data_IF_687777656504
#
_entry.id   IF_687777656504
#
_cell.length_a   1.000
_cell.length_b   1.000
_cell.length_c   1.000
_cell.angle_alpha   90.00
_cell.angle_beta   90.00
_cell.angle_gamma   90.00
#
_symmetry.space_group_name_H-M   'P 1'
#
loop_
_entity.id
_entity.type
_entity.pdbx_description
1 polymer ?
#
# COMPACT_ATOMS: atom_id res chain seq x y z
N UNK A 1 18.95 4.05 2.49
CA UNK A 1 20.12 2.64 2.88
C UNK A 1 20.59 1.91 1.94
N UNK A 2 21.90 1.36 2.48
CA UNK A 2 23.06 0.61 1.39
C UNK A 2 23.35 -0.17 2.03
N UNK A 3 23.81 -1.08 1.06
CA UNK A 3 25.49 -1.96 1.85
C UNK A 3 27.07 -1.82 1.94
N UNK A 4 27.11 -1.71 3.24
CA UNK A 4 28.52 -1.27 3.70
C UNK A 4 29.60 -2.00 2.80
N UNK A 5 30.84 -1.71 3.41
CA UNK A 5 32.12 -2.62 2.60
C UNK A 5 32.26 -3.56 3.57
N UNK A 6 32.16 -3.97 5.31
CA UNK A 6 31.39 -4.80 5.64
C UNK A 6 30.69 -6.03 5.00
N UNK A 7 29.73 -5.80 3.86
CA UNK A 7 28.25 -6.53 2.97
C UNK A 7 27.31 -6.62 4.32
N UNK A 8 27.26 -5.32 5.24
CA UNK A 8 26.18 -5.29 6.59
C UNK A 8 25.25 -4.17 5.80
N UNK A 9 24.29 -4.76 5.80
CA UNK A 9 23.07 -3.48 5.41
C UNK A 9 23.00 -2.19 6.21
N UNK A 10 23.39 -0.90 5.71
CA UNK A 10 23.14 -0.18 6.45
C UNK A 10 22.42 1.48 6.40
N UNK A 11 21.77 2.36 7.24
CA UNK A 11 21.05 3.49 7.49
C UNK A 11 21.01 4.13 8.09
N UNK A 12 20.99 5.41 7.44
CA UNK A 12 20.78 6.63 7.90
C UNK A 12 19.65 7.65 7.09
N UNK A 13 19.19 8.35 8.41
CA UNK A 13 18.45 9.32 7.79
C UNK A 13 19.52 10.45 7.11
N UNK A 14 18.78 10.79 6.19
CA UNK A 14 20.02 12.08 5.43
C UNK A 14 19.32 13.66 5.77
N UNK A 15 18.29 13.16 6.37
CA UNK A 15 17.68 14.67 7.39
C UNK A 15 15.96 14.79 6.89
N UNK A 16 15.08 15.64 7.15
CA UNK A 16 14.34 16.26 7.16
C UNK A 16 13.83 17.44 6.34
N UNK A 17 13.55 17.95 5.14
CA UNK A 17 12.81 19.04 4.64
C UNK A 17 12.13 19.25 4.24
N UNK A 18 11.53 20.77 4.75
CA UNK A 18 9.78 21.51 4.51
C UNK A 18 10.11 21.23 3.38
N UNK A 19 8.97 21.28 2.30
CA UNK A 19 8.27 21.62 1.33
C UNK A 19 7.51 22.31 1.29
N UNK A 20 7.95 23.81 -0.03
CA UNK A 20 7.43 24.97 0.15
C UNK A 20 6.32 25.00 -0.93
N UNK A 21 5.22 25.75 -0.81
CA UNK A 21 4.60 25.52 -2.38
C UNK A 21 3.66 24.51 -2.28
N UNK A 22 3.48 24.39 -3.63
CA UNK A 22 2.34 23.06 -4.12
C UNK A 22 2.97 21.81 -4.08
N UNK A 23 2.10 20.79 -3.53
CA UNK A 23 2.97 19.48 -3.39
C UNK A 23 2.94 18.34 -4.65
N UNK A 24 3.04 18.99 -5.77
CA UNK A 24 3.58 18.74 -6.89
C UNK A 24 4.74 17.85 -6.96
N UNK A 25 4.89 16.13 -8.32
CA UNK A 25 6.06 15.59 -7.94
C UNK A 25 7.39 16.21 -8.24
N UNK A 26 6.85 17.04 -9.23
CA UNK A 26 8.34 18.14 -9.63
C UNK A 26 8.98 19.03 -8.44
N UNK A 27 7.98 19.60 -7.92
CA UNK A 27 8.39 20.14 -6.66
C UNK A 27 9.07 19.69 -5.52
N UNK A 28 8.42 18.09 -5.03
CA UNK A 28 9.22 16.75 -4.61
C UNK A 28 10.71 16.63 -5.12
N UNK A 29 10.45 16.54 -6.10
CA UNK A 29 11.71 16.02 -6.73
C UNK A 29 12.96 16.81 -6.75
N UNK A 30 12.45 18.35 -6.98
CA UNK A 30 13.32 19.41 -6.95
C UNK A 30 13.92 19.71 -5.64
N UNK A 31 13.16 19.43 -4.66
CA UNK A 31 13.90 19.26 -2.90
C UNK A 31 14.50 18.13 -2.93
N UNK A 32 14.59 17.09 -3.39
CA UNK A 32 15.27 15.68 -2.85
C UNK A 32 16.42 16.11 -3.97
N UNK A 33 16.48 16.46 -4.92
CA UNK A 33 17.56 16.50 -6.08
C UNK A 33 18.69 17.25 -5.67
N UNK A 34 18.35 18.78 -5.14
CA UNK A 34 19.44 19.40 -4.74
C UNK A 34 19.94 18.66 -3.03
N UNK A 35 19.03 18.30 -2.49
CA UNK A 35 19.59 17.14 -1.18
C UNK A 35 20.72 16.42 -1.89
N UNK A 36 20.51 15.49 -2.65
CA UNK A 36 21.07 14.25 -3.64
C UNK A 36 22.14 15.04 -3.24
N UNK A 37 22.51 16.14 -4.65
CA UNK A 37 22.97 17.39 -4.65
C UNK A 37 24.23 17.25 -3.63
N UNK A 38 23.67 18.02 -2.69
CA UNK A 38 24.52 18.24 -1.08
C UNK A 38 25.61 17.16 -0.52
N UNK A 39 24.69 15.84 -0.82
CA UNK A 39 25.69 14.51 -0.19
C UNK A 39 26.41 14.53 -0.84
N UNK A 40 26.32 14.65 -2.29
CA UNK A 40 27.15 13.81 -3.63
C UNK A 40 27.04 12.68 -3.90
N UNK A 41 26.18 12.15 -4.14
CA UNK A 41 24.81 10.71 -4.03
C UNK A 41 24.59 11.29 -5.76
N UNK A 42 25.72 10.47 -6.51
CA UNK A 42 25.21 10.08 -8.56
C UNK A 42 23.98 9.21 -8.12
N UNK A 43 23.45 9.55 -9.71
CA UNK A 43 22.36 8.59 -10.39
C UNK A 43 22.90 7.23 -10.36
N UNK A 44 24.39 6.59 -10.18
CA UNK A 44 24.88 5.30 -10.23
C UNK A 44 24.70 4.68 -9.15
N UNK A 45 24.55 5.28 -7.53
CA UNK A 45 24.62 5.51 -6.33
C UNK A 45 23.15 5.11 -5.91
N UNK A 46 22.37 5.40 -7.03
CA UNK A 46 20.83 5.33 -6.63
C UNK A 46 20.22 3.93 -6.97
N UNK A 47 19.77 2.99 -6.03
CA UNK A 47 19.19 1.74 -6.40
C UNK A 47 17.23 2.08 -6.67
N UNK A 48 17.04 2.22 -5.45
CA UNK A 48 15.47 2.32 -6.10
C UNK A 48 14.70 3.59 -4.78
N UNK A 49 13.82 3.94 -5.45
CA UNK A 49 13.13 4.42 -4.33
C UNK A 49 11.81 4.37 -3.39
N UNK A 50 11.90 4.05 -2.03
CA UNK A 50 10.44 3.15 -1.12
C UNK A 50 9.43 4.17 -1.40
N UNK A 51 7.93 4.72 -2.02
CA UNK A 51 7.74 5.39 -1.39
C UNK A 51 5.79 5.41 -1.60
N UNK A 52 4.68 5.77 -0.67
CA UNK A 52 3.60 5.60 -0.21
C UNK A 52 3.09 5.32 -1.88
N UNK A 53 1.43 4.88 -2.42
CA UNK A 53 1.32 4.95 -3.39
C UNK A 53 0.23 6.53 -4.04
N UNK A 54 0.86 7.32 -3.90
CA UNK A 54 0.81 8.72 -4.34
C UNK A 54 1.11 8.37 -5.81
N UNK A 55 0.02 8.96 -6.92
CA UNK A 55 0.64 9.47 -8.13
C UNK A 55 2.16 10.45 -8.60
N UNK A 56 2.12 11.17 -7.56
CA UNK A 56 2.79 12.63 -7.27
C UNK A 56 4.39 11.95 -7.52
N UNK A 57 4.40 10.72 -6.57
CA UNK A 57 5.85 10.19 -6.67
C UNK A 57 6.18 9.65 -7.83
N UNK A 58 5.62 8.84 -8.83
CA UNK A 58 5.66 8.72 -10.19
C UNK A 58 6.01 9.65 -10.84
N UNK A 59 6.02 11.18 -10.70
CA UNK A 59 6.65 12.18 -11.34
C UNK A 59 7.45 12.73 -10.74
N UNK A 60 7.75 12.41 -9.29
CA UNK A 60 9.14 12.69 -7.96
C UNK A 60 10.28 12.23 -9.16
N UNK A 61 10.09 10.53 -8.67
CA UNK A 61 11.15 9.81 -9.13
C UNK A 61 11.41 10.06 -10.53
N UNK A 62 10.69 10.35 -11.73
CA UNK A 62 10.99 10.38 -13.16
C UNK A 62 11.80 11.84 -13.03
N UNK A 63 11.27 12.86 -12.80
CA UNK A 63 11.59 14.14 -12.43
C UNK A 63 13.40 14.11 -12.18
N UNK A 64 13.63 13.83 -10.59
CA UNK A 64 14.69 13.53 -10.22
C UNK A 64 15.96 12.36 -10.58
N UNK A 65 15.44 10.97 -11.47
CA UNK A 65 16.31 10.24 -12.38
C UNK A 65 16.35 10.76 -13.99
N UNK A 66 15.49 11.89 -14.12
CA UNK A 66 15.73 12.50 -15.84
C UNK A 66 17.07 12.87 -15.68
N UNK A 67 17.11 13.81 -14.61
CA UNK A 67 18.65 14.95 -14.27
C UNK A 67 19.77 13.83 -14.26
N UNK A 68 19.36 12.52 -13.28
CA UNK A 68 20.84 12.17 -12.73
C UNK A 68 21.15 10.51 -13.21
N UNK A 69 19.97 10.45 -14.10
CA UNK A 69 20.07 9.03 -14.89
C UNK A 69 19.48 9.08 -16.17
N UNK A 70 20.03 10.21 -16.98
CA UNK A 70 19.73 10.43 -18.69
C UNK A 70 19.68 9.32 -19.28
N UNK A 71 20.19 8.18 -18.98
CA UNK A 71 20.85 7.04 -20.05
C UNK A 71 19.95 5.92 -20.09
N UNK A 72 18.64 6.18 -18.76
CA UNK A 72 17.82 5.36 -18.58
C UNK A 72 16.66 5.40 -19.26
N UNK A 73 15.27 4.74 -19.90
CA UNK A 73 14.47 4.61 -20.55
C UNK A 73 13.50 5.44 -19.26
N UNK A 74 12.30 5.93 -19.97
CA UNK A 74 10.80 5.90 -19.26
C UNK A 74 10.79 4.93 -17.57
N UNK A 75 10.66 3.75 -18.83
CA UNK A 75 10.19 2.33 -18.24
C UNK A 75 11.21 2.24 -17.39
N UNK A 76 12.65 2.33 -17.16
CA UNK A 76 13.04 1.94 -16.56
C UNK A 76 13.21 2.76 -15.62
N UNK A 77 13.22 4.10 -15.53
CA UNK A 77 13.53 4.67 -14.42
C UNK A 77 12.55 4.80 -13.42
N UNK A 78 10.89 4.44 -14.00
CA UNK A 78 9.67 4.13 -13.17
C UNK A 78 9.77 2.96 -12.44
N UNK A 79 10.39 1.99 -13.05
CA UNK A 79 10.50 0.95 -11.86
C UNK A 79 11.88 0.52 -11.04
N UNK A 80 12.35 2.11 -10.91
CA UNK A 80 13.33 2.16 -9.91
C UNK A 80 12.32 2.70 -8.38
N UNK A 81 10.87 3.32 -9.22
CA UNK A 81 10.26 3.39 -7.99
C UNK A 81 9.69 1.99 -7.32
N UNK A 82 9.51 1.72 -5.96
CA UNK A 82 8.87 0.87 -5.27
C UNK A 82 7.46 1.51 -4.41
N UNK A 83 6.73 0.79 -4.45
CA UNK A 83 5.65 0.69 -3.15
C UNK A 83 5.79 0.43 -1.79
N UNK A 84 5.31 1.73 -1.02
CA UNK A 84 5.35 0.95 0.45
C UNK A 84 4.46 0.08 0.60
N UNK A 85 5.06 -0.94 1.30
CA UNK A 85 4.21 -2.00 1.46
C UNK A 85 3.21 -1.87 2.84
N UNK A 86 3.65 -1.25 3.75
CA UNK A 86 2.94 -0.56 5.62
C UNK A 86 1.85 0.30 4.41
N UNK A 87 2.30 1.21 3.81
CA UNK A 87 0.70 1.82 3.27
C UNK A 87 -0.09 0.75 2.32
N UNK A 88 0.15 -0.10 1.62
CA UNK A 88 -0.28 -0.77 0.60
C UNK A 88 -1.16 -1.82 1.84
N UNK A 89 -1.25 -2.26 2.78
CA UNK A 89 -1.93 -2.49 4.11
C UNK A 89 -2.52 -1.59 4.47
N UNK A 90 -2.44 -0.70 4.80
CA UNK A 90 -3.59 0.23 5.57
C UNK A 90 -4.64 0.54 4.28
N UNK A 91 -4.26 0.67 2.70
CA UNK A 91 -5.32 0.41 1.27
C UNK A 91 -6.25 -0.55 2.33
N UNK A 92 -5.31 -1.69 2.06
CA UNK A 92 -6.27 -3.28 2.13
C UNK A 92 -7.31 -2.76 3.49
N UNK A 93 -6.73 -2.16 4.86
CA UNK A 93 -7.77 -2.15 6.17
C UNK A 93 -8.20 -1.45 5.40
N UNK A 94 -8.15 -0.10 4.79
CA UNK A 94 -9.39 1.28 4.61
C UNK A 94 -10.56 0.59 3.74
N UNK A 95 -10.38 -0.56 2.65
CA UNK A 95 -11.24 -1.13 1.91
C UNK A 95 -11.80 -1.72 3.09
N UNK A 96 -11.55 -3.18 3.97
CA UNK A 96 -12.03 -3.40 4.96
C UNK A 96 -13.25 -2.81 5.57
N UNK A 97 -12.76 -1.17 6.27
CA UNK A 97 -13.36 -0.73 7.22
C UNK A 97 -14.45 0.12 5.82
N UNK A 98 -14.24 0.43 5.63
CA UNK A 98 -14.76 1.78 4.92
C UNK A 98 -15.76 1.76 3.48
N UNK A 99 -15.16 0.27 2.78
CA UNK A 99 -15.38 -0.29 1.30
C UNK A 99 -14.47 -0.05 0.29
N UNK A 100 -14.86 -0.34 -1.06
CA UNK A 100 -14.65 -0.29 -1.92
C UNK A 100 -14.17 1.37 -2.35
N UNK A 101 -13.33 1.85 -3.47
CA UNK A 101 -13.15 3.88 -3.22
C UNK A 101 -13.45 4.69 -1.69
N UNK A 102 -12.74 3.92 -1.00
CA UNK A 102 -12.97 4.78 0.35
C UNK A 102 -12.25 5.92 -0.12
N UNK A 103 -11.49 5.86 -0.35
CA UNK A 103 -10.21 7.44 -0.41
C UNK A 103 -11.29 8.50 -0.94
N UNK A 104 -12.08 8.45 -2.72
CA UNK A 104 -12.62 9.11 -3.39
C UNK A 104 -14.34 9.48 -2.20
N UNK A 105 -14.56 8.51 -1.10
CA UNK A 105 -15.92 9.11 -0.37
C UNK A 105 -15.15 10.01 0.67
N UNK A 106 -13.88 9.39 0.85
CA UNK A 106 -13.01 10.71 2.17
C UNK A 106 -13.03 12.05 1.75
N UNK A 107 -12.61 12.29 0.48
CA UNK A 107 -12.43 13.25 -0.15
C UNK A 107 -13.08 14.42 -0.54
N UNK A 108 -14.49 13.58 -0.48
CA UNK A 108 -16.18 14.07 -0.72
C UNK A 108 -16.43 14.63 0.92
N UNK A 109 -16.70 13.83 1.83
CA UNK A 109 -16.95 13.67 2.71
C UNK A 109 -16.11 14.92 3.58
N UNK A 110 -14.53 14.88 3.60
CA UNK A 110 -13.91 16.21 4.10
C UNK A 110 -14.34 17.25 3.49
N UNK A 111 -14.98 17.60 1.82
CA UNK A 111 -15.03 18.58 1.75
C UNK A 111 -16.44 19.23 2.32
N UNK A 112 -17.07 18.23 2.50
CA UNK A 112 -18.56 18.43 2.65
C UNK A 112 -18.47 18.85 4.12
N UNK A 113 -17.96 18.76 5.10
CA UNK A 113 -17.51 18.77 6.48
C UNK A 113 -16.71 20.15 6.56
N UNK A 114 -16.27 20.61 5.44
CA UNK A 114 -15.43 21.62 5.68
C UNK A 114 -16.34 23.31 5.06
N UNK A 115 -17.45 22.36 4.52
CA UNK A 115 -18.38 23.45 4.23
C UNK A 115 -20.32 23.66 5.02
N UNK A 116 -19.42 22.72 6.17
CA UNK A 116 -20.53 22.94 7.11
C UNK A 116 -22.00 22.20 6.71
N UNK A 117 -21.34 21.33 5.69
CA UNK A 117 -23.10 20.37 5.40
C UNK A 117 -23.08 18.83 5.62
N UNK A 118 -23.53 18.88 7.23
CA UNK A 118 -23.21 17.79 8.20
C UNK A 118 -24.60 16.82 7.39
N UNK A 119 -25.46 17.03 6.75
CA UNK A 119 -26.46 16.40 6.36
C UNK A 119 -25.80 15.68 4.96
N UNK A 120 -25.17 16.13 4.49
CA UNK A 120 -24.30 15.45 3.07
C UNK A 120 -23.58 14.27 3.82
N UNK A 121 -22.38 15.23 4.42
CA UNK A 121 -21.31 14.21 5.54
C UNK A 121 -22.08 13.26 5.87
N UNK A 122 -23.43 12.98 6.89
CA UNK A 122 -24.50 11.68 7.76
C UNK A 122 -24.27 10.76 6.78
N UNK A 123 -24.92 11.86 5.05
CA UNK A 123 -25.40 10.54 4.50
C UNK A 123 -24.39 9.84 3.70
N UNK A 124 -23.27 10.45 3.55
CA UNK A 124 -22.19 9.65 2.95
C UNK A 124 -21.61 8.56 4.09
N UNK A 125 -21.62 9.37 5.24
CA UNK A 125 -20.72 8.50 6.52
C UNK A 125 -21.93 7.07 6.45
N UNK A 126 -23.09 7.04 6.30
CA UNK A 126 -23.51 5.67 6.12
C UNK A 126 -23.09 4.77 5.29
N UNK A 127 -22.56 5.16 4.04
CA UNK A 127 -21.86 4.16 2.98
C UNK A 127 -20.76 4.16 2.94
N UNK A 128 -20.11 4.70 4.33
CA UNK A 128 -18.70 3.56 4.56
C UNK A 128 -18.65 2.32 5.17
N UNK A 129 -18.92 0.98 4.49
CA UNK A 129 -18.47 0.04 5.03
C UNK A 129 -18.67 -0.55 6.59
N UNK A 130 -18.14 -1.20 7.29
CA UNK A 130 -18.18 -1.06 8.26
C UNK A 130 -18.49 -0.32 9.50
N UNK A 131 -17.92 0.52 9.31
CA UNK A 131 -18.04 1.87 10.53
C UNK A 131 -19.08 2.59 10.42
N UNK A 132 -19.60 2.89 9.19
CA UNK A 132 -20.70 3.74 8.87
C UNK A 132 -21.97 3.29 9.34
N UNK A 133 -21.99 1.86 9.73
CA UNK A 133 -23.04 0.97 9.94
C UNK A 133 -23.27 1.08 11.51
N UNK A 134 -21.67 1.53 12.77
CA UNK A 134 -21.84 1.60 13.69
C UNK A 134 -22.73 2.42 14.32
N UNK A 135 -23.37 1.94 15.25
CA UNK A 135 -24.49 2.54 16.07
C UNK A 135 -24.61 1.97 17.43
N UNK A 136 -25.27 2.72 18.58
CA UNK A 136 -25.20 2.52 20.03
C UNK A 136 -24.40 1.38 20.93
N UNK A 137 -24.90 0.50 19.86
CA UNK A 137 -25.26 -1.19 20.42
C UNK A 137 -24.63 -2.52 19.74
N UNK A 138 -23.59 -2.38 19.07
CA UNK A 138 -22.78 -2.93 18.21
C UNK A 138 -22.02 -3.15 18.77
N UNK A 139 -21.76 -3.86 19.60
CA UNK A 139 -20.60 -4.68 20.27
C UNK A 139 -20.20 -6.02 20.22
N UNK A 140 -21.02 -6.46 19.55
CA UNK A 140 -20.24 -7.78 18.85
C UNK A 140 -20.18 -7.54 17.09
N UNK A 141 -20.30 -6.40 16.34
CA UNK A 141 -19.87 -6.05 15.34
C UNK A 141 -18.21 -5.44 15.44
N UNK A 142 -18.20 -4.97 16.47
CA UNK A 142 -16.72 -4.32 16.68
C UNK A 142 -15.82 -4.99 17.39
N UNK A 143 -16.32 -6.28 18.24
CA UNK A 143 -15.37 -7.66 18.10
C UNK A 143 -15.04 -7.99 17.04
N UNK A 144 -15.39 -8.60 16.26
CA UNK A 144 -15.23 -8.99 14.63
C UNK A 144 -14.35 -8.10 14.21
N UNK A 145 -14.40 -6.79 13.99
CA UNK A 145 -14.29 -5.79 13.39
C UNK A 145 -12.94 -5.81 14.05
N UNK A 146 -12.33 -5.74 15.46
CA UNK A 146 -11.44 -6.10 16.62
C UNK A 146 -10.38 -7.07 15.94
N UNK A 147 -11.04 -8.30 15.74
CA UNK A 147 -11.05 -10.01 15.28
C UNK A 147 -9.64 -9.53 13.79
N UNK A 148 -10.66 -9.17 13.08
CA UNK A 148 -10.14 -9.36 11.40
C UNK A 148 -9.05 -7.92 11.98
N UNK A 149 -9.26 -6.93 12.20
CA UNK A 149 -7.61 -5.64 12.37
C UNK A 149 -6.73 -6.08 13.11
N UNK A 150 -6.58 -7.55 13.76
CA UNK A 150 -4.99 -8.26 14.10
C UNK A 150 -4.51 -8.17 13.02
N UNK A 151 -4.81 -9.06 12.01
CA UNK A 151 -4.42 -9.31 10.86
C UNK A 151 -3.68 -8.50 9.92
N UNK A 152 -3.87 -7.29 9.86
CA UNK A 152 -3.16 -6.15 9.07
C UNK A 152 -2.34 -5.38 10.45
N UNK A 153 -2.67 -5.55 11.46
CA UNK A 153 -1.72 -5.00 12.44
C UNK A 153 -0.21 -6.29 11.92
N UNK A 154 -0.66 -7.65 12.75
CA UNK A 154 0.48 -8.40 12.15
C UNK A 154 1.37 -8.01 11.13
N UNK A 155 0.35 -7.92 9.99
CA UNK A 155 0.99 -7.58 8.59
C UNK A 155 1.98 -6.65 8.17
N UNK A 156 1.12 -5.46 9.14
CA UNK A 156 2.27 -3.94 9.37
C UNK A 156 3.08 -4.19 10.22
N UNK A 157 3.47 -4.94 11.30
CA UNK A 157 5.00 -5.15 11.71
C UNK A 157 5.80 -5.97 11.15
N UNK A 158 5.29 -7.16 10.10
CA UNK A 158 5.88 -8.17 9.79
C UNK A 158 6.90 -7.21 8.92
N UNK A 159 5.98 -5.84 8.16
CA UNK A 159 6.68 -4.63 7.10
C UNK A 159 7.35 -3.69 7.89
N UNK A 160 7.47 -3.35 8.80
CA UNK A 160 8.17 -2.08 9.26
C UNK A 160 9.43 -2.53 10.10
N UNK A 161 10.06 -1.54 10.02
CA UNK A 161 11.75 -1.87 10.97
C UNK A 161 13.17 -1.96 10.38
N UNK A 162 14.06 -1.78 10.52
CA UNK A 162 15.14 -2.21 10.48
C UNK A 162 14.68 -4.12 10.15
N UNK A 163 16.19 -5.07 10.03
CA UNK A 163 15.51 -6.02 9.54
C UNK A 163 14.43 -6.88 8.91
N UNK A 164 13.57 -5.78 8.35
CA UNK A 164 12.66 -6.05 6.85
C UNK A 164 13.23 -6.02 5.65
N UNK A 165 13.02 -6.97 4.76
CA UNK A 165 13.89 -7.14 3.64
C UNK A 165 12.53 -6.36 2.34
N UNK A 166 13.15 -6.38 0.58
CA UNK A 166 12.78 -6.61 -0.08
C UNK A 166 11.51 -7.89 -0.56
N UNK A 167 12.52 -8.80 -0.35
CA UNK A 167 11.67 -10.14 0.25
C UNK A 167 10.60 -10.52 0.74
N UNK A 168 10.69 -10.10 1.73
CA UNK A 168 9.19 -10.13 2.58
C UNK A 168 7.87 -9.53 1.72
N UNK A 169 8.09 -9.07 1.03
CA UNK A 169 6.80 -7.80 0.37
C UNK A 169 5.80 -8.93 -0.40
N UNK A 170 6.59 -9.93 -1.41
CA UNK A 170 5.47 -11.19 -1.24
C UNK A 170 4.75 -12.23 -0.35
N UNK A 171 6.06 -12.38 0.51
CA UNK A 171 5.58 -13.09 1.47
C UNK A 171 4.53 -12.39 2.46
N UNK A 172 4.47 -11.07 3.12
CA UNK A 172 3.79 -10.61 3.69
C UNK A 172 2.44 -10.48 2.88
N UNK A 173 2.20 -10.11 1.70
CA UNK A 173 1.03 -9.81 1.01
C UNK A 173 0.41 -11.11 0.93
N UNK A 174 1.48 -12.56 0.48
CA UNK A 174 0.55 -14.07 0.59
C UNK A 174 0.08 -14.02 1.60
N UNK A 175 0.75 -13.80 2.95
CA UNK A 175 -0.41 -14.14 4.43
C UNK A 175 -0.96 -13.06 4.28
N UNK A 176 -1.24 -11.95 4.00
CA UNK A 176 -2.61 -10.92 4.18
C UNK A 176 -3.41 -11.69 3.42
N UNK A 177 -3.34 -11.69 2.41
CA UNK A 177 -4.52 -12.53 1.44
C UNK A 177 -5.25 -13.81 1.78
N UNK A 178 -4.16 -14.88 2.33
CA UNK A 178 -4.55 -15.81 3.05
C UNK A 178 -5.22 -15.60 4.12
N UNK A 179 -4.89 -14.99 5.20
CA UNK A 179 -5.58 -14.56 6.42
C UNK A 179 -7.11 -13.73 6.34
N UNK A 180 -7.38 -12.82 5.63
CA UNK A 180 -8.43 -12.17 4.87
C UNK A 180 -9.27 -13.11 3.89
N UNK A 181 -9.14 -14.19 3.49
CA UNK A 181 -9.52 -15.42 2.58
C UNK A 181 -10.11 -16.44 3.66
N UNK A 182 -9.24 -16.28 4.40
CA UNK A 182 -9.76 -17.16 5.92
C UNK A 182 -10.52 -16.42 6.42
N UNK A 183 -10.95 -15.27 6.68
CA UNK A 183 -11.48 -14.55 7.36
C UNK A 183 -12.77 -14.71 6.74
N UNK A 184 -13.28 -14.14 5.71
CA UNK A 184 -14.25 -14.27 4.56
C UNK A 184 -14.72 -15.81 4.42
N UNK A 185 -14.07 -16.64 4.26
CA UNK A 185 -14.88 -18.01 4.30
C UNK A 185 -15.00 -18.44 5.85
N UNK A 186 -15.14 -17.52 6.56
CA UNK A 186 -15.57 -18.07 8.21
C UNK A 186 -16.99 -17.31 8.05
N UNK A 187 -17.29 -16.14 8.01
CA UNK A 187 -17.92 -15.31 7.84
C UNK A 187 -18.93 -15.64 6.82
N UNK A 188 -18.69 -16.33 5.79
CA UNK A 188 -19.89 -17.56 4.65
C UNK A 188 -20.39 -18.43 5.40
N UNK A 189 -19.26 -19.32 6.02
CA UNK A 189 -19.74 -20.52 6.33
C UNK A 189 -21.07 -20.39 7.95
N UNK A 190 -20.59 -19.07 9.18
CA UNK A 190 -21.55 -18.89 9.75
C UNK A 190 -23.26 -18.22 9.63
N UNK A 191 -22.72 -17.51 8.24
CA UNK A 191 -24.16 -16.37 7.42
C UNK A 191 -25.13 -17.56 7.11
N UNK A 192 -24.73 -18.55 6.92
CA UNK A 192 -25.95 -19.92 6.85
C UNK A 192 -26.00 -21.20 8.10
N UNK A 193 -25.36 -20.55 8.99
CA UNK A 193 -25.68 -20.90 10.67
C UNK A 193 -26.53 -20.11 11.59
N UNK A 194 -26.67 -19.17 11.51
CA UNK A 194 -26.85 -17.60 12.67
C UNK A 194 -27.91 -16.83 11.53
N UNK A 195 -29.17 -16.75 13.15
CA UNK A 195 -30.27 -16.02 12.67
C UNK A 195 -29.79 -14.37 12.57
N UNK A 196 -28.17 -14.03 12.43
CA UNK A 196 -27.80 -12.54 12.41
C UNK A 196 -26.85 -12.28 11.00
N UNK A 197 -27.97 -13.35 10.25
CA UNK A 197 -27.71 -12.89 8.48
C UNK A 197 -26.88 -11.58 7.90
N UNK A 198 -27.33 -10.86 8.82
CA UNK A 198 -26.96 -9.51 7.99
C UNK A 198 -25.85 -8.92 8.01
N UNK A 199 -25.30 -9.26 9.94
CA UNK A 199 -23.71 -8.82 9.84
C UNK A 199 -23.18 -9.48 9.26
N UNK A 200 -23.12 -10.50 8.93
CA UNK A 200 -21.85 -11.81 8.29
C UNK A 200 -21.55 -11.50 6.73
N UNK A 201 -22.98 -11.27 6.01
CA UNK A 201 -22.84 -11.00 4.90
C UNK A 201 -22.16 -9.64 4.60
N UNK A 202 -22.45 -8.47 5.69
CA UNK A 202 -21.90 -7.59 5.72
C UNK A 202 -20.36 -7.40 5.89
N UNK A 203 -19.78 -8.30 6.79
CA UNK A 203 -18.30 -8.30 7.09
C UNK A 203 -17.69 -9.47 6.40
N UNK A 204 -18.35 -9.88 5.30
CA UNK A 204 -17.96 -10.98 4.41
C UNK A 204 -17.83 -9.62 2.97
N UNK A 205 -18.88 -9.15 2.56
CA UNK A 205 -18.15 -7.61 2.11
C UNK A 205 -17.27 -7.21 2.54
N UNK A 206 -16.89 -6.57 3.26
CA UNK A 206 -16.01 -5.98 3.98
C UNK A 206 -14.63 -6.52 3.24
N UNK A 207 -14.39 -8.22 3.78
CA UNK A 207 -13.48 -8.69 4.04
C UNK A 207 -13.46 -9.34 2.38
N UNK A 208 -14.32 -9.42 1.47
CA UNK A 208 -13.92 -9.74 0.07
C UNK A 208 -13.16 -7.89 -0.75
N UNK A 209 -13.64 -6.72 -0.16
CA UNK A 209 -13.47 -5.37 -0.45
C UNK A 209 -11.76 -5.31 -0.42
N UNK A 210 -11.25 -5.90 0.84
CA UNK A 210 -9.95 -5.67 1.46
C UNK A 210 -9.24 -6.76 0.43
N UNK A 211 -9.46 -8.12 0.53
CA UNK A 211 -8.72 -9.09 -0.75
C UNK A 211 -8.74 -8.51 -1.91
N UNK A 212 -9.79 -8.02 -2.56
CA UNK A 212 -10.18 -7.67 -3.73
C UNK A 212 -8.53 -6.52 -3.78
N UNK A 213 -8.52 -5.34 -2.54
CA UNK A 213 -7.76 -3.85 -2.93
C UNK A 213 -6.14 -5.00 -2.75
N UNK A 214 -5.69 -6.27 -1.91
CA UNK A 214 -4.65 -6.45 -1.61
C UNK A 214 -3.58 -7.66 -3.55
N UNK A 215 -5.11 -8.00 -3.95
CA UNK A 215 -4.90 -8.95 -4.75
C UNK A 215 -4.81 -7.69 -6.27
N UNK A 216 -5.37 -6.81 -6.31
CA UNK A 216 -4.86 -5.53 -7.35
C UNK A 216 -3.22 -5.40 -7.17
N UNK A 217 -3.16 -4.97 -6.08
CA UNK A 217 -1.86 -4.58 -5.24
C UNK A 217 -0.60 -5.91 -6.03
N UNK A 218 -0.92 -6.99 -5.48
CA UNK A 218 -0.21 -8.07 -5.73
C UNK A 218 0.25 -8.83 -7.08
N UNK A 219 -0.90 -8.77 -7.76
CA UNK A 219 -1.11 -8.41 -9.64
C UNK A 219 -1.01 -7.75 -10.41
N UNK A 220 -0.60 -6.38 -9.70
CA UNK A 220 -0.17 -5.51 -10.40
C UNK A 220 -0.99 -4.57 -10.93
N UNK A 221 -2.25 -5.04 -10.84
CA UNK A 221 -3.82 -4.50 -11.52
C UNK A 221 -4.42 -3.77 -11.00
N UNK A 222 -3.58 -2.36 -10.53
CA UNK A 222 -4.50 -1.47 -10.09
C UNK A 222 -4.75 -0.37 -10.91
N UNK A 223 -5.96 0.35 -10.78
CA UNK A 223 -6.72 0.49 -12.39
C UNK A 223 -5.63 2.15 -12.36
N UNK A 224 -5.55 2.74 -12.01
CA UNK A 224 -5.11 4.40 -11.58
C UNK A 224 -3.36 3.73 -12.42
N UNK A 225 -2.93 2.91 -11.73
CA UNK A 225 -1.82 2.30 -12.54
C UNK A 225 -1.86 1.80 -14.12
N UNK A 226 -2.52 1.10 -14.38
CA UNK A 226 -2.89 0.45 -15.81
C UNK A 226 -3.30 1.74 -16.40
N UNK A 227 -4.03 2.51 -16.38
CA UNK A 227 -4.81 4.10 -16.78
C UNK A 227 -3.65 5.12 -17.27
N UNK A 228 -2.23 5.25 -16.31
CA UNK A 228 -1.07 6.13 -16.57
C UNK A 228 -0.82 5.46 -17.44
N UNK A 229 -0.03 3.92 -17.11
CA UNK A 229 0.67 3.14 -18.10
C UNK A 229 0.17 1.69 -18.28
N UNK A 230 -0.74 2.29 -19.74
CA UNK A 230 -1.25 0.63 -20.10
C UNK A 230 -0.36 -0.49 -20.82
N UNK A 231 0.79 0.11 -21.57
CA UNK A 231 1.69 -0.72 -21.45
C UNK A 231 2.84 -1.51 -20.26
N UNK A 232 2.66 -1.05 -18.79
CA UNK A 232 3.31 -1.60 -18.20
C UNK A 232 2.47 -2.56 -17.14
N UNK A 233 2.53 -3.26 -17.25
CA UNK A 233 1.95 -4.62 -16.51
C UNK A 233 3.00 -5.41 -15.68
N UNK A 234 4.13 -4.90 -15.37
CA UNK A 234 5.41 -5.46 -14.76
C UNK A 234 4.85 -5.08 -13.31
N UNK A 235 5.64 -5.08 -12.29
CA UNK A 235 5.91 -5.21 -11.04
C UNK A 235 7.33 -5.06 -11.46
N UNK A 236 7.77 -3.81 -10.64
CA UNK A 236 9.39 -3.03 -10.70
C UNK A 236 10.41 -4.47 -10.59
N UNK A 237 10.89 -5.10 -11.59
CA UNK A 237 12.11 -6.39 -11.49
C UNK A 237 12.59 -6.30 -9.92
N UNK A 238 12.89 -5.50 -8.74
CA UNK A 238 13.52 -5.39 -7.56
C UNK A 238 12.88 -6.81 -6.83
N UNK A 239 12.02 -6.57 -7.20
CA UNK A 239 10.73 -7.20 -6.30
C UNK A 239 10.85 -8.77 -6.50
N UNK A 240 10.90 -9.33 -7.54
CA UNK A 240 11.43 -10.83 -7.73
C UNK A 240 12.80 -10.90 -7.98
N UNK A 241 13.33 -9.65 -8.31
CA UNK A 241 15.21 -10.40 -7.65
C UNK A 241 15.37 -10.56 -6.31
N UNK A 242 14.58 -9.62 -5.15
CA UNK A 242 14.84 -9.83 -3.59
C UNK A 242 14.57 -11.36 -3.10
N UNK A 243 13.03 -11.57 -3.84
CA UNK A 243 12.78 -13.05 -4.10
C UNK A 243 13.51 -14.33 -4.58
N UNK A 244 13.93 -13.82 -5.09
CA UNK A 244 15.18 -14.74 -6.03
C UNK A 244 16.64 -14.55 -5.70
N UNK A 245 17.35 -13.91 -4.88
CA UNK A 245 18.15 -13.64 -4.21
C UNK A 245 18.28 -14.11 -2.64
N UNK A 246 16.80 -14.44 -2.06
CA UNK A 246 16.62 -15.22 -0.76
C UNK A 246 17.27 -16.26 -0.97
N UNK A 247 17.80 -17.02 -0.22
CA UNK A 247 18.31 -18.47 -0.58
C UNK A 247 17.27 -18.93 0.49
N UNK A 248 16.68 -18.82 1.94
CA UNK A 248 15.88 -19.33 2.85
C UNK A 248 14.40 -19.75 1.92
N UNK A 249 14.10 -18.80 0.84
CA UNK A 249 12.75 -18.38 0.22
C UNK A 249 12.59 -19.26 -1.22
N UNK A 250 14.27 -18.56 -2.18
CA UNK A 250 14.06 -18.64 -3.42
C UNK A 250 14.02 -20.06 -3.81
N UNK A 251 13.79 -21.36 -3.02
CA UNK A 251 13.12 -22.80 -3.83
C UNK A 251 11.73 -22.82 -3.37
N UNK A 252 11.18 -22.09 -2.33
CA UNK A 252 9.52 -22.47 -2.12
C UNK A 252 8.77 -21.92 -3.31
N UNK A 253 9.21 -20.95 -4.15
CA UNK A 253 8.62 -20.07 -5.44
C UNK A 253 8.66 -20.89 -6.53
N UNK A 254 10.12 -21.45 -6.92
CA UNK A 254 10.24 -22.43 -8.05
C UNK A 254 9.67 -23.65 -7.83
N UNK A 255 9.34 -24.12 -7.12
CA UNK A 255 8.69 -25.20 -6.31
C UNK A 255 7.37 -25.18 -6.31
N UNK A 256 6.28 -24.32 -6.39
CA UNK A 256 4.96 -24.51 -6.99
C UNK A 256 4.74 -25.15 -8.09
N UNK A 257 4.81 -26.49 -8.13
CA UNK A 257 4.11 -27.20 -8.74
C UNK A 257 2.54 -27.87 -8.74
#
# INVERSE_FOLDING_TARGET
>A
MWIGTAGKRQTTVLGIRRVYGEHTGENIGSVILEWLREYDVGGDQIGYFMLDNASSNDTAVEFILKELCPWMTPKQRRHRRLRCLGHIINLCCQAFLMGRDCERYLAKLEKHYQRGDYAKVEELWKRFGCLGRLHNLHWFELEKIELALKDFYAATLLSEGKKTSLADWFSTLDCLLREINETKNHYDTIDTEDDNNFTWKYLQGCAHAAWSKCEEYYSNQQLNWQNRFPEDTDLPPAYYAAQILDPYRKWAWFRQE
#
